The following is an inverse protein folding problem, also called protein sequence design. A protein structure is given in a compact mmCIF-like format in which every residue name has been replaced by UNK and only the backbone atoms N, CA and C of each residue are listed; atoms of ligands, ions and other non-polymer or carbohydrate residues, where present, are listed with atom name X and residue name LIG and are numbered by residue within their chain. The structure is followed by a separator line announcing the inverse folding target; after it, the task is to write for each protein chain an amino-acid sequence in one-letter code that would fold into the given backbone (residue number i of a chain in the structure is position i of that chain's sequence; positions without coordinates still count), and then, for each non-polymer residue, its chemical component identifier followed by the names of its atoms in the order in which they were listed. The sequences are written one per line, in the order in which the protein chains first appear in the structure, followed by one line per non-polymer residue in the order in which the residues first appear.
data_IF_111747614907
#
_entry.id   IF_111747614907
#
_cell.length_a   1.000
_cell.length_b   1.000
_cell.length_c   1.000
_cell.angle_alpha   90.00
_cell.angle_beta   90.00
_cell.angle_gamma   90.00
#
_symmetry.space_group_name_H-M   'P 1'
#
loop_
_entity.id
_entity.type
_entity.pdbx_description
1 polymer ?
#
# COMPACT_ATOMS: atom_id res chain seq x y z
N UNK A 1 0.60 24.37 -8.04
CA UNK A 1 -0.48 23.74 -7.44
C UNK A 1 -0.95 22.41 -8.21
N UNK A 2 -0.28 21.08 -8.38
CA UNK A 2 -1.35 19.90 -9.42
C UNK A 2 -2.47 19.66 -9.02
N UNK A 3 -3.61 20.03 -9.48
CA UNK A 3 -5.17 19.35 -8.71
C UNK A 3 -5.26 17.92 -9.14
N UNK A 4 -4.79 17.41 -8.06
CA UNK A 4 -4.92 16.10 -8.39
C UNK A 4 -6.83 15.96 -8.34
N UNK A 5 -7.85 15.82 -9.44
CA UNK A 5 -8.95 15.59 -9.70
C UNK A 5 -9.30 14.33 -8.35
N UNK A 6 -9.98 14.48 -7.40
CA UNK A 6 -10.49 13.40 -6.22
C UNK A 6 -11.70 12.85 -7.19
N UNK A 7 -11.41 11.66 -7.98
CA UNK A 7 -11.93 11.11 -8.99
C UNK A 7 -12.80 9.95 -7.35
N UNK A 8 -13.85 9.15 -7.29
CA UNK A 8 -13.98 7.78 -6.49
C UNK A 8 -13.27 6.65 -6.80
N UNK A 9 -12.66 6.01 -5.65
CA UNK A 9 -11.79 5.10 -5.90
C UNK A 9 -12.47 4.21 -6.49
N UNK A 10 -12.10 3.54 -7.67
CA UNK A 10 -12.28 1.98 -8.42
C UNK A 10 -12.05 0.85 -7.78
N UNK A 11 -12.89 -0.46 -8.51
CA UNK A 11 -12.50 -1.84 -7.49
C UNK A 11 -11.13 -1.60 -8.18
N UNK A 12 -10.86 -1.37 -9.59
CA UNK A 12 -9.57 -2.11 -10.38
C UNK A 12 -8.57 -0.99 -10.02
N UNK A 13 -8.60 -0.31 -9.34
CA UNK A 13 -7.64 0.65 -8.20
C UNK A 13 -7.39 -0.14 -6.55
N UNK A 14 -8.33 -0.74 -6.61
CA UNK A 14 -8.03 -2.07 -5.21
C UNK A 14 -7.70 -3.16 -5.23
N UNK A 15 -8.13 -3.60 -6.99
CA UNK A 15 -7.20 -4.70 -7.08
C UNK A 15 -6.13 -4.43 -7.64
N UNK A 16 -5.62 -3.49 -8.29
CA UNK A 16 -4.26 -3.17 -8.63
C UNK A 16 -3.30 -2.90 -7.08
N UNK A 17 -4.09 -2.33 -6.54
CA UNK A 17 -3.00 -2.54 -5.54
C UNK A 17 -3.26 -3.59 -4.37
N UNK A 18 -3.99 -4.74 -4.01
CA UNK A 18 -4.28 -6.01 -3.83
C UNK A 18 -2.72 -7.09 -4.07
N UNK A 19 -2.90 -6.46 -5.85
CA UNK A 19 -1.93 -7.57 -6.53
C UNK A 19 -0.67 -6.59 -6.30
N UNK A 20 -0.15 -5.73 -6.23
CA UNK A 20 1.16 -5.23 -6.67
C UNK A 20 1.41 -5.04 -4.29
N UNK A 21 0.62 -5.24 -3.67
CA UNK A 21 0.92 -5.49 -2.10
C UNK A 21 1.13 -6.74 -2.36
N UNK A 22 0.23 -8.18 -2.83
CA UNK A 22 0.80 -9.27 -2.68
C UNK A 22 2.31 -9.84 -3.51
N UNK A 23 2.88 -9.04 -4.50
CA UNK A 23 3.76 -9.16 -5.00
C UNK A 23 4.50 -8.60 -4.32
N UNK A 24 4.50 -7.61 -3.51
CA UNK A 24 5.66 -6.91 -2.49
C UNK A 24 6.19 -8.24 -1.77
N UNK A 25 5.08 -8.63 -0.94
CA UNK A 25 5.01 -9.29 0.17
C UNK A 25 5.90 -10.51 -0.39
N UNK A 26 5.71 -11.17 -1.66
CA UNK A 26 6.74 -12.19 -1.82
C UNK A 26 7.89 -12.30 -2.41
N UNK A 27 8.07 -11.00 -3.05
CA UNK A 27 9.12 -10.56 -3.00
C UNK A 27 10.24 -10.31 -1.59
N UNK A 28 9.46 -9.83 -1.33
CA UNK A 28 10.22 -9.01 0.46
C UNK A 28 10.74 -10.80 1.22
N UNK A 29 9.79 -11.80 1.01
CA UNK A 29 9.71 -13.76 1.41
C UNK A 29 10.86 -14.05 0.62
N UNK A 30 11.25 -13.86 -0.19
CA UNK A 30 12.72 -14.24 -1.20
C UNK A 30 13.48 -13.17 -1.49
N UNK A 31 13.65 -12.37 -0.29
CA UNK A 31 14.60 -11.57 -0.24
C UNK A 31 14.52 -10.60 -1.05
N UNK A 32 14.16 -10.03 -2.45
CA UNK A 32 14.36 -9.54 -3.54
C UNK A 32 13.70 -8.21 -2.69
N UNK A 33 14.47 -7.45 -1.81
CA UNK A 33 13.63 -6.58 -0.97
C UNK A 33 13.70 -4.75 -2.30
N UNK A 34 14.33 -4.58 -3.22
CA UNK A 34 13.98 -3.80 -3.77
C UNK A 34 12.99 -3.58 -5.13
N UNK A 35 12.57 -5.29 -5.17
CA UNK A 35 11.19 -5.20 -6.11
C UNK A 35 10.29 -5.40 -5.01
N UNK A 36 10.30 -5.85 -3.29
CA UNK A 36 9.11 -5.15 -2.96
C UNK A 36 9.02 -3.87 -2.76
N UNK A 37 10.32 -3.10 -2.27
CA UNK A 37 10.18 -1.88 -2.22
C UNK A 37 8.98 -1.38 -3.58
N UNK A 38 9.59 -1.48 -4.48
CA UNK A 38 9.05 -0.62 -5.82
C UNK A 38 7.49 -1.30 -5.85
N UNK A 39 7.29 -2.41 -5.67
CA UNK A 39 5.70 -2.93 -5.48
C UNK A 39 4.70 -2.24 -4.72
N UNK A 40 5.46 -1.80 -3.24
CA UNK A 40 4.69 -1.42 -2.04
C UNK A 40 4.20 0.24 -2.73
N UNK A 41 5.39 1.05 -3.32
CA UNK A 41 5.53 2.87 -3.51
C UNK A 41 4.36 2.38 -4.81
N UNK A 42 4.14 1.09 -5.52
CA UNK A 42 2.82 1.33 -6.50
C UNK A 42 1.70 1.28 -5.66
N UNK A 43 1.88 0.04 -4.40
CA UNK A 43 0.74 0.04 -3.89
C UNK A 43 -0.18 1.81 -3.22
N UNK A 44 0.80 2.17 -2.76
CA UNK A 44 0.73 3.61 -2.14
C UNK A 44 0.74 4.71 -3.21
N UNK A 45 0.85 4.80 -4.25
CA UNK A 45 0.87 5.71 -5.08
C UNK A 45 -0.68 5.98 -6.02
N UNK A 46 -0.86 4.27 -5.71
CA UNK A 46 -2.43 4.34 -6.16
C UNK A 46 -3.72 5.35 -5.33
N UNK A 47 -4.74 5.52 -5.95
CA UNK A 47 -5.65 6.92 -5.08
C UNK A 47 -4.43 7.87 -4.02
N UNK A 48 -3.85 8.13 -4.31
CA UNK A 48 -2.43 8.80 -3.35
C UNK A 48 -3.37 9.84 -2.48
N UNK A 49 -3.33 9.74 -1.23
CA UNK A 49 -4.50 10.87 -0.68
C UNK A 49 -3.35 12.25 0.09
N UNK A 50 -2.17 11.99 -0.17
CA UNK A 50 -1.34 13.09 0.23
C UNK A 50 -0.02 13.17 -0.57
N UNK A 51 0.04 14.61 -0.99
CA UNK A 51 1.38 14.79 -1.92
C UNK A 51 2.58 14.53 -0.95
N UNK A 52 3.60 14.09 -1.72
CA UNK A 52 5.17 13.95 -0.93
C UNK A 52 5.24 12.88 -0.32
N UNK A 53 3.76 12.08 0.28
CA UNK A 53 3.76 10.94 2.04
C UNK A 53 4.95 10.13 1.37
N UNK A 54 5.32 9.84 0.34
CA UNK A 54 6.18 8.50 -0.23
C UNK A 54 7.92 9.33 -0.12
N UNK A 55 7.65 10.30 -0.57
CA UNK A 55 9.13 11.12 0.03
C UNK A 55 9.44 11.56 0.88
N UNK A 56 8.20 11.50 2.04
CA UNK A 56 9.16 11.93 3.63
C UNK A 56 9.37 10.77 4.14
N UNK A 57 8.75 9.55 3.76
CA UNK A 57 9.14 8.23 4.16
C UNK A 57 10.24 8.16 3.56
N UNK A 58 10.89 8.11 2.44
CA UNK A 58 12.12 7.76 1.90
C UNK A 58 13.26 8.84 2.35
N UNK A 59 12.75 9.96 2.89
CA UNK A 59 13.81 10.58 3.57
C UNK A 59 14.06 10.67 5.22
N UNK A 60 13.18 9.86 5.74
CA UNK A 60 12.82 9.47 6.88
C UNK A 60 13.77 7.85 6.78
N UNK A 61 13.58 7.32 6.14
CA UNK A 61 14.26 5.98 6.12
C UNK A 61 16.32 6.15 6.01
N UNK A 62 16.14 6.81 5.04
CA UNK A 62 17.46 7.61 4.22
C UNK A 62 18.23 7.64 5.45
N UNK A 63 17.72 9.07 6.06
CA UNK A 63 18.40 9.76 7.49
C UNK A 63 18.57 8.50 8.53
N UNK A 64 17.62 7.83 8.91
CA UNK A 64 17.83 6.84 9.82
C UNK A 64 18.58 5.99 10.18
N UNK A 65 19.16 5.36 8.57
CA UNK A 65 20.34 4.48 8.32
C UNK A 65 19.53 3.15 8.25
N UNK A 66 18.30 2.90 8.27
CA UNK A 66 17.95 1.43 8.04
C UNK A 66 18.45 0.51 7.13
N UNK A 67 17.92 -0.84 7.80
CA UNK A 67 18.89 -1.65 6.19
C UNK A 67 17.41 -1.52 5.62
N UNK A 68 18.00 -1.95 3.84
CA UNK A 68 17.21 -2.31 3.04
C UNK A 68 15.84 -3.19 3.37
N UNK A 69 16.02 -4.03 4.04
CA UNK A 69 15.04 -5.05 4.53
C UNK A 69 14.03 -4.30 5.86
N UNK A 70 14.61 -3.55 6.12
CA UNK A 70 13.97 -2.69 7.23
C UNK A 70 12.77 -1.79 6.66
N UNK A 71 13.60 -0.86 5.46
CA UNK A 71 13.07 -0.13 4.64
C UNK A 71 11.77 -1.09 3.91
N UNK A 72 11.92 -1.85 3.32
CA UNK A 72 10.76 -3.08 2.62
C UNK A 72 9.94 -3.22 3.54
N UNK A 73 10.27 -3.51 5.07
CA UNK A 73 8.87 -3.71 5.88
C UNK A 73 8.06 -2.13 5.79
N UNK A 74 8.87 -0.77 6.45
CA UNK A 74 8.24 0.40 6.35
C UNK A 74 7.21 0.91 5.36
N UNK A 75 7.52 0.56 3.79
CA UNK A 75 6.97 0.55 2.75
C UNK A 75 5.64 -0.57 2.83
N UNK A 76 6.11 -1.66 3.09
CA UNK A 76 5.01 -2.73 3.29
C UNK A 76 3.65 -2.45 4.15
N UNK A 77 4.25 -1.85 5.32
CA UNK A 77 3.33 -1.07 6.01
C UNK A 77 2.35 0.57 5.67
N UNK A 78 3.34 1.01 4.86
CA UNK A 78 2.79 1.94 3.68
C UNK A 78 1.92 1.80 3.04
N UNK A 79 1.86 0.85 2.22
CA UNK A 79 1.40 -0.01 1.34
C UNK A 79 -0.30 -0.54 2.11
N UNK A 80 -0.06 -0.98 2.98
CA UNK A 80 -0.88 -1.82 3.78
C UNK A 80 -2.15 -0.71 3.95
N UNK A 81 -1.37 0.54 4.53
CA UNK A 81 -2.32 1.32 5.33
C UNK A 81 -3.06 1.90 4.05
N UNK A 82 -2.38 2.28 2.86
CA UNK A 82 -3.19 2.94 1.62
C UNK A 82 -4.33 1.92 0.98
N UNK A 83 -4.14 0.44 1.11
CA UNK A 83 -4.73 -0.79 0.59
C UNK A 83 -5.60 -0.63 1.59
N UNK A 84 -6.03 0.01 2.78
CA UNK A 84 -6.78 -0.30 3.52
C UNK A 84 -7.91 0.88 3.70
N UNK A 85 -7.38 2.19 3.50
CA UNK A 85 -7.91 3.12 2.84
C UNK A 85 -8.87 2.90 1.98
N UNK A 86 -8.12 2.47 0.59
CA UNK A 86 -8.86 1.93 -0.78
C UNK A 86 -10.39 1.02 -0.56
N UNK A 87 -10.10 0.01 0.09
CA UNK A 87 -10.94 -0.83 0.25
C UNK A 87 -12.15 -0.19 1.41
N UNK A 88 -12.13 0.79 1.94
CA UNK A 88 -12.79 1.19 3.10
C UNK A 88 -13.75 2.40 1.94
N UNK A 89 -13.28 2.65 0.53
CA UNK A 89 -13.77 3.60 -0.01
C UNK A 89 -14.88 3.13 -0.79
N UNK A 90 -14.96 1.97 -0.89
CA UNK A 90 -15.90 0.59 -1.86
C UNK A 90 -17.04 0.95 -0.87
N UNK A 91 -18.02 0.93 -1.38
CA UNK A 91 -19.40 0.13 -1.01
C UNK A 91 -19.14 -1.47 -0.73
N UNK A 92 -20.56 -1.61 0.00
CA UNK A 92 -20.70 -3.39 -0.06
C UNK A 92 -20.99 -3.91 -1.42
N UNK A 93 -21.28 -3.66 -2.45
CA UNK A 93 -21.71 -3.87 -3.77
C UNK A 93 -20.03 -4.63 -4.26
N UNK A 94 -19.31 -3.09 -4.42
CA UNK A 94 -18.02 -3.34 -4.90
C UNK A 94 -17.10 -3.56 -4.29
N UNK A 95 -17.22 -3.84 -2.71
CA UNK A 95 -16.01 -5.15 -2.18
C UNK A 95 -16.90 -6.50 -2.38
N UNK A 96 -17.70 -6.60 -2.50
CA UNK A 96 -18.41 -8.29 -3.21
C UNK A 96 -17.65 -8.69 -4.25
N UNK A 97 -17.42 -7.51 -4.92
CA UNK A 97 -16.74 -7.81 -6.01
C UNK A 97 -14.98 -7.86 -6.47
N UNK A 98 -14.75 -7.83 -5.31
CA UNK A 98 -13.40 -7.77 -5.15
C UNK A 98 -12.96 -8.61 -4.32
N UNK A 99 -12.55 -10.04 -4.35
CA UNK A 99 -12.49 -10.74 -2.96
C UNK A 99 -11.05 -9.95 -2.14
N UNK A 100 -11.06 -9.35 -1.19
CA UNK A 100 -10.09 -8.63 -0.21
C UNK A 100 -9.83 -9.57 0.59
N UNK A 101 -8.51 -10.48 0.51
CA UNK A 101 -7.61 -11.63 1.19
C UNK A 101 -7.89 -11.12 2.63
N UNK A 102 -8.68 -12.21 3.24
CA UNK A 102 -9.13 -11.82 4.33
C UNK A 102 -8.20 -11.74 5.40
N UNK A 103 -6.85 -12.44 4.99
CA UNK A 103 -5.71 -12.64 5.83
C UNK A 103 -5.24 -11.02 5.94
N UNK A 104 -5.35 -10.01 4.79
CA UNK A 104 -4.99 -8.70 4.67
C UNK A 104 -5.61 -8.08 5.64
N UNK A 105 -7.22 -8.18 5.86
CA UNK A 105 -8.33 -7.65 6.65
C UNK A 105 -8.21 -8.19 8.30
N UNK A 106 -7.78 -9.21 8.08
CA UNK A 106 -7.49 -9.70 9.75
C UNK A 106 -6.20 -8.63 10.24
N UNK A 107 -4.99 -8.40 9.80
CA UNK A 107 -4.38 -7.81 10.03
C UNK A 107 -4.36 -6.51 9.94
N UNK A 108 -5.44 -5.59 9.10
CA UNK A 108 -5.82 -4.15 9.26
C UNK A 108 -6.55 -4.16 10.45
N UNK A 109 -7.38 -5.03 10.69
CA UNK A 109 -8.04 -4.88 12.22
C UNK A 109 -7.72 -4.87 13.44
N UNK A 110 -5.73 -5.51 13.08
CA UNK A 110 -5.27 -5.65 14.61
C UNK A 110 -4.44 -4.46 14.42
N UNK A 111 -4.36 -3.14 13.69
CA UNK A 111 -3.69 -2.13 13.71
C UNK A 111 -4.60 -1.16 14.15
N UNK A 112 -5.68 -1.00 14.41
CA UNK A 112 -6.48 -0.10 15.07
C UNK A 112 -6.87 -0.06 16.30
N UNK A 113 -6.28 -0.93 17.08
CA UNK A 113 -6.36 -1.00 18.76
C UNK A 113 -5.23 -0.43 19.29
#
# INVERSE_FOLDING_TARGET
MMNMEKHAVTIEEVREAQENLKTGITNHENKQFNEAIDNFKKTASIHPREVDHLKQLQQKLQSGGYKLQQESIAYMGCAAVHLNYLVQQLDEDQKGQVPIDESLSEIFKNWEE
#
